data_IF_914575806218
#
_entry.id   IF_914575806218
#
_cell.length_a   1.000
_cell.length_b   1.000
_cell.length_c   1.000
_cell.angle_alpha   90.00
_cell.angle_beta   90.00
_cell.angle_gamma   90.00
#
_symmetry.space_group_name_H-M   'P 1'
#
loop_
_entity.id
_entity.type
_entity.pdbx_description
1 polymer ?
#
# COMPACT_ATOMS: atom_id res chain seq x y z
N UNK A 1 -11.52 5.21 -29.36
CA UNK A 1 -11.53 3.59 -29.57
C UNK A 1 -13.01 3.28 -28.72
N UNK A 2 -13.74 2.38 -30.53
CA UNK A 2 -15.01 1.76 -30.15
C UNK A 2 -14.29 0.33 -29.32
N UNK A 3 -15.74 0.49 -28.12
CA UNK A 3 -15.67 -0.75 -27.14
C UNK A 3 -15.13 -2.33 -28.19
N UNK A 4 -14.59 -3.15 -27.60
CA UNK A 4 -14.73 -4.44 -28.18
C UNK A 4 -15.30 -5.32 -27.14
N UNK A 5 -16.44 -5.46 -27.40
CA UNK A 5 -17.14 -6.14 -26.73
C UNK A 5 -17.01 -7.63 -26.42
N UNK A 6 -15.84 -8.45 -27.65
CA UNK A 6 -15.72 -10.04 -27.54
C UNK A 6 -14.54 -10.06 -26.40
N UNK A 7 -13.44 -8.69 -26.64
CA UNK A 7 -12.30 -8.92 -25.45
C UNK A 7 -13.15 -8.56 -24.15
N UNK A 8 -13.68 -7.91 -24.02
CA UNK A 8 -14.80 -7.30 -22.51
C UNK A 8 -15.07 -8.39 -21.66
N UNK A 9 -15.90 -9.49 -22.50
CA UNK A 9 -16.58 -10.41 -22.49
C UNK A 9 -15.39 -11.52 -21.64
N UNK A 10 -14.28 -11.96 -22.50
CA UNK A 10 -13.01 -12.82 -22.14
C UNK A 10 -12.45 -12.03 -21.37
N UNK A 11 -12.01 -10.96 -20.78
CA UNK A 11 -11.66 -10.13 -19.88
C UNK A 11 -12.27 -10.68 -18.36
N UNK A 12 -13.92 -10.41 -18.39
CA UNK A 12 -14.49 -10.82 -17.18
C UNK A 12 -14.79 -12.31 -17.08
N UNK A 13 -14.55 -13.42 -17.78
CA UNK A 13 -14.60 -14.77 -17.85
C UNK A 13 -13.04 -15.35 -17.25
N UNK A 14 -11.77 -14.85 -17.78
CA UNK A 14 -10.53 -14.61 -17.17
C UNK A 14 -10.29 -13.84 -15.83
N UNK A 15 -10.61 -13.00 -15.23
CA UNK A 15 -11.05 -12.42 -14.26
C UNK A 15 -11.05 -13.40 -13.10
N UNK A 16 -12.74 -14.04 -13.34
CA UNK A 16 -13.39 -14.99 -12.19
C UNK A 16 -12.53 -16.12 -12.19
N UNK A 17 -11.69 -16.49 -13.67
CA UNK A 17 -10.95 -17.75 -13.45
C UNK A 17 -10.09 -17.81 -13.11
N UNK A 18 -8.84 -16.25 -13.01
CA UNK A 18 -7.40 -16.45 -12.20
C UNK A 18 -7.03 -15.64 -11.73
N UNK A 19 -8.29 -14.64 -11.27
CA UNK A 19 -7.77 -13.60 -9.90
C UNK A 19 -8.96 -13.54 -8.84
N UNK A 20 -7.49 -13.82 -8.08
CA UNK A 20 -7.91 -13.65 -6.69
C UNK A 20 -7.77 -12.79 -6.31
N UNK A 21 -8.92 -11.56 -5.66
CA UNK A 21 -9.20 -10.16 -5.57
C UNK A 21 -9.07 -9.95 -4.36
N UNK A 22 -8.04 -8.80 -3.49
CA UNK A 22 -7.95 -8.59 -2.32
C UNK A 22 -9.49 -8.06 -1.74
N UNK A 23 -9.51 -8.19 -0.37
CA UNK A 23 -11.09 -7.69 0.23
C UNK A 23 -12.22 -8.18 -0.81
N UNK A 24 -12.39 -9.27 -1.14
CA UNK A 24 -13.55 -9.26 -2.13
C UNK A 24 -14.18 -10.50 -1.35
N UNK A 25 -15.55 -11.31 -1.03
CA UNK A 25 -16.14 -12.97 -1.10
C UNK A 25 -16.01 -13.41 -2.73
N UNK A 26 -14.92 -14.36 -2.64
CA UNK A 26 -14.77 -14.53 -4.24
C UNK A 26 -15.73 -15.34 -4.63
N UNK A 27 -16.58 -16.32 -3.77
CA UNK A 27 -17.92 -16.85 -4.23
C UNK A 27 -19.43 -16.01 -4.67
N UNK A 28 -19.30 -14.39 -4.17
CA UNK A 28 -20.29 -13.76 -4.37
C UNK A 28 -19.90 -12.70 -6.01
N UNK A 29 -18.61 -12.74 -6.15
CA UNK A 29 -17.34 -12.35 -7.43
C UNK A 29 -17.93 -12.39 -8.35
N UNK A 30 -17.20 -14.58 -8.40
CA UNK A 30 -17.61 -15.09 -9.90
C UNK A 30 -19.18 -15.15 -9.98
N UNK A 31 -20.07 -14.71 -9.65
CA UNK A 31 -21.78 -14.40 -10.16
C UNK A 31 -21.53 -13.06 -10.39
N UNK A 32 -20.68 -11.31 -10.07
CA UNK A 32 -21.09 -10.62 -10.50
C UNK A 32 -20.34 -10.41 -12.22
N UNK A 33 -20.53 -9.22 -12.61
CA UNK A 33 -20.36 -8.66 -13.89
C UNK A 33 -19.03 -7.45 -13.21
N UNK A 34 -18.11 -7.68 -13.68
CA UNK A 34 -16.94 -6.96 -13.11
C UNK A 34 -16.61 -5.61 -14.16
N UNK A 35 -16.31 -5.09 -13.29
CA UNK A 35 -15.84 -3.33 -13.76
C UNK A 35 -14.15 -3.38 -13.87
N UNK A 36 -13.85 -3.72 -15.59
CA UNK A 36 -12.77 -3.78 -15.43
C UNK A 36 -12.56 -2.35 -16.36
N UNK A 37 -11.47 -1.56 -15.64
CA UNK A 37 -10.55 -0.76 -15.69
C UNK A 37 -9.99 -0.90 -17.05
N UNK A 38 -9.79 -0.31 -18.11
CA UNK A 38 -8.74 -0.06 -19.13
C UNK A 38 -7.61 1.46 -19.41
N UNK A 39 -8.69 2.67 -18.84
CA UNK A 39 -7.61 3.96 -18.97
C UNK A 39 -8.11 4.60 -17.71
N UNK A 40 -7.45 6.14 -17.52
CA UNK A 40 -8.09 6.83 -16.48
C UNK A 40 -7.71 8.40 -17.20
N UNK A 41 -8.56 9.08 -16.93
CA UNK A 41 -7.81 10.91 -17.27
C UNK A 41 -8.15 11.64 -16.47
N UNK A 42 -7.34 12.53 -15.64
CA UNK A 42 -7.95 13.59 -14.56
C UNK A 42 -8.05 12.86 -13.30
N UNK A 43 -9.55 13.02 -12.04
CA UNK A 43 -9.92 12.17 -11.64
C UNK A 43 -10.74 11.46 -12.14
N UNK A 44 -11.19 10.93 -13.61
CA UNK A 44 -11.54 9.90 -13.89
C UNK A 44 -11.51 8.69 -14.22
N UNK A 45 -12.28 7.90 -14.49
CA UNK A 45 -11.86 6.12 -14.81
C UNK A 45 -12.65 6.20 -15.87
N UNK A 46 -12.13 5.36 -17.15
CA UNK A 46 -12.89 4.52 -17.67
C UNK A 46 -12.87 2.62 -17.95
N UNK A 47 -13.88 2.31 -18.35
CA UNK A 47 -14.01 0.68 -18.00
C UNK A 47 -13.83 0.52 -20.06
N UNK A 48 -13.91 -0.76 -20.13
CA UNK A 48 -13.60 -2.00 -21.23
C UNK A 48 -14.60 -1.59 -22.21
N UNK A 49 -16.31 -1.21 -21.28
CA UNK A 49 -17.29 -0.81 -22.00
C UNK A 49 -16.80 0.55 -22.50
N UNK A 50 -16.20 1.68 -22.18
CA UNK A 50 -16.50 3.10 -22.25
C UNK A 50 -16.88 3.65 -21.55
N UNK A 51 -18.05 3.46 -20.19
CA UNK A 51 -18.26 4.01 -19.37
C UNK A 51 -17.26 4.53 -18.45
N UNK A 52 -17.72 5.87 -18.10
CA UNK A 52 -17.01 6.96 -17.33
C UNK A 52 -17.21 7.17 -16.30
N UNK A 53 -16.44 6.99 -15.11
CA UNK A 53 -16.86 7.05 -13.65
C UNK A 53 -15.81 8.04 -12.93
N UNK A 54 -16.28 8.67 -11.86
CA UNK A 54 -15.28 9.37 -11.17
C UNK A 54 -14.98 8.53 -10.15
N UNK A 55 -13.84 8.71 -10.19
CA UNK A 55 -12.67 8.01 -9.30
C UNK A 55 -12.84 9.19 -7.71
N UNK A 56 -14.02 8.61 -7.33
CA UNK A 56 -14.38 9.20 -6.06
C UNK A 56 -13.51 8.70 -4.82
N UNK A 57 -12.75 8.02 -4.58
CA UNK A 57 -12.14 7.22 -3.65
C UNK A 57 -10.42 7.28 -4.02
N UNK A 58 -10.16 7.75 -5.47
CA UNK A 58 -8.42 8.22 -5.46
C UNK A 58 -7.87 6.81 -5.75
N UNK A 59 -8.87 6.04 -6.10
CA UNK A 59 -8.25 3.95 -6.59
C UNK A 59 -7.79 3.74 -5.04
N UNK A 60 -8.05 3.71 -4.12
CA UNK A 60 -8.17 3.84 -2.47
C UNK A 60 -6.83 4.50 -1.71
N UNK A 61 -7.49 5.98 -2.16
CA UNK A 61 -6.68 7.01 -1.26
C UNK A 61 -5.04 7.51 -1.79
N UNK A 62 -4.84 6.79 -2.74
CA UNK A 62 -3.36 6.88 -3.20
C UNK A 62 -3.37 7.98 -4.46
N UNK A 63 -4.37 8.10 -5.08
CA UNK A 63 -4.52 8.86 -6.26
C UNK A 63 -4.40 10.44 -6.38
N UNK A 64 -3.08 11.20 -5.76
CA UNK A 64 -3.46 12.62 -5.71
C UNK A 64 -3.36 13.37 -6.87
N UNK A 65 -2.74 13.35 -8.15
CA UNK A 65 -2.68 13.64 -9.09
C UNK A 65 -3.49 13.50 -10.22
N UNK A 66 -4.31 12.85 -9.99
CA UNK A 66 -4.97 11.98 -10.98
C UNK A 66 -4.51 11.07 -11.87
N UNK A 67 -5.42 10.24 -12.57
CA UNK A 67 -4.21 9.33 -13.67
C UNK A 67 -4.14 10.27 -15.15
N UNK A 68 -2.92 9.41 -15.66
CA UNK A 68 -2.40 9.94 -16.68
C UNK A 68 -1.50 11.63 -16.28
N UNK A 69 -0.66 11.68 -15.41
CA UNK A 69 -0.54 12.83 -15.50
C UNK A 69 0.82 12.68 -15.75
N UNK A 70 0.90 13.93 -17.13
CA UNK A 70 2.27 13.60 -18.13
C UNK A 70 3.27 14.09 -17.03
N UNK A 71 3.67 14.70 -16.50
CA UNK A 71 4.64 14.58 -15.61
C UNK A 71 5.75 13.38 -15.02
N UNK A 72 4.40 12.65 -14.52
CA UNK A 72 4.76 11.42 -13.77
C UNK A 72 5.31 10.39 -15.07
N UNK A 73 4.10 10.42 -15.77
CA UNK A 73 4.52 9.39 -17.02
C UNK A 73 6.03 9.42 -17.55
N UNK A 74 6.59 10.92 -18.06
CA UNK A 74 7.51 11.06 -18.41
C UNK A 74 8.78 10.60 -17.75
N UNK A 75 8.53 11.22 -15.88
CA UNK A 75 9.44 10.52 -15.05
C UNK A 75 9.53 9.33 -15.15
N UNK A 76 9.31 8.36 -14.93
CA UNK A 76 8.81 6.82 -15.27
C UNK A 76 9.41 6.78 -16.29
N UNK A 77 9.16 6.83 -17.48
CA UNK A 77 9.75 6.59 -19.01
C UNK A 77 11.44 6.92 -19.10
N UNK A 78 11.72 7.84 -18.60
CA UNK A 78 12.76 8.36 -18.68
C UNK A 78 13.51 7.54 -17.69
N UNK A 79 13.09 7.23 -16.59
CA UNK A 79 14.00 6.65 -15.89
C UNK A 79 14.43 4.90 -16.64
N UNK A 80 13.32 4.37 -17.23
CA UNK A 80 13.67 3.20 -17.88
C UNK A 80 14.60 3.07 -19.19
N UNK A 81 14.42 4.22 -19.74
CA UNK A 81 15.73 4.27 -20.72
C UNK A 81 17.13 4.20 -20.21
N UNK A 82 17.29 4.25 -18.60
CA UNK A 82 18.50 4.10 -17.69
C UNK A 82 18.54 2.67 -17.31
N UNK A 83 18.04 2.15 -16.24
CA UNK A 83 17.70 0.99 -15.69
C UNK A 83 16.33 1.18 -14.85
N UNK A 84 15.66 0.09 -15.09
CA UNK A 84 14.37 -0.31 -14.29
C UNK A 84 14.58 -1.04 -12.62
N UNK A 85 15.98 -1.29 -12.29
CA UNK A 85 15.72 -1.60 -10.98
C UNK A 85 17.21 -2.19 -10.88
N UNK A 86 17.90 -1.56 -9.65
CA UNK A 86 18.86 -2.19 -8.55
C UNK A 86 18.67 -2.27 -7.40
N UNK A 87 19.67 -2.97 -6.34
CA UNK A 87 19.20 -3.17 -5.31
C UNK A 87 19.84 -1.95 -4.87
N UNK A 88 19.50 -1.84 -3.39
CA UNK A 88 20.22 -0.74 -2.05
C UNK A 88 21.04 -1.84 -1.64
N UNK A 89 20.86 -2.99 -1.60
CA UNK A 89 21.97 -3.95 -0.63
C UNK A 89 23.35 -3.91 -0.67
N UNK A 90 24.00 -2.45 -0.55
CA UNK A 90 25.56 -2.27 -1.12
C UNK A 90 25.92 -1.34 -2.09
N UNK A 91 24.66 -1.50 -2.79
CA UNK A 91 24.35 -0.19 -3.43
C UNK A 91 23.37 0.77 -3.46
N UNK A 92 23.39 1.65 -4.95
CA UNK A 92 22.70 3.00 -4.62
C UNK A 92 22.02 3.43 -6.05
N UNK A 93 21.16 4.06 -6.06
CA UNK A 93 20.68 5.17 -7.53
C UNK A 93 20.41 6.48 -6.94
N UNK A 94 20.81 6.72 -8.38
CA UNK A 94 20.10 8.71 -7.72
C UNK A 94 19.31 9.28 -7.43
N UNK A 95 17.92 8.25 -8.30
CA UNK A 95 16.66 9.08 -7.83
C UNK A 95 16.34 8.19 -6.47
N UNK A 96 16.75 7.35 -5.71
CA UNK A 96 16.83 7.02 -4.61
C UNK A 96 17.33 7.92 -3.30
N UNK A 97 18.43 8.43 -4.08
CA UNK A 97 18.48 9.42 -3.42
C UNK A 97 18.54 11.21 -3.28
N UNK A 98 18.18 11.60 -4.15
CA UNK A 98 17.47 13.12 -4.51
C UNK A 98 15.78 12.44 -3.72
N UNK A 99 15.13 11.99 -3.94
CA UNK A 99 14.25 11.39 -3.45
C UNK A 99 14.39 11.12 -1.75
N UNK A 100 15.30 10.65 -1.06
CA UNK A 100 15.35 10.55 0.73
C UNK A 100 15.51 12.60 0.70
N UNK A 101 16.49 13.41 -0.12
CA UNK A 101 16.94 14.32 0.67
C UNK A 101 15.09 15.23 0.66
N UNK A 102 14.29 14.69 -0.32
CA UNK A 102 13.36 15.70 -0.48
C UNK A 102 11.92 15.29 0.33
N UNK A 103 12.04 14.23 0.99
CA UNK A 103 11.49 13.74 1.72
C UNK A 103 11.89 14.12 3.39
N UNK A 104 13.22 14.39 3.77
CA UNK A 104 13.52 15.03 4.86
C UNK A 104 13.37 16.41 5.00
N UNK A 105 13.52 16.85 3.46
CA UNK A 105 13.11 18.37 3.21
C UNK A 105 11.70 18.61 3.62
N UNK A 106 10.75 17.93 3.52
CA UNK A 106 9.47 18.03 3.88
C UNK A 106 8.97 17.17 5.48
N UNK A 107 9.69 16.48 5.83
CA UNK A 107 9.35 15.84 7.17
C UNK A 107 9.68 16.97 8.27
N UNK A 108 8.52 16.30 9.57
CA UNK A 108 8.80 17.50 10.74
C UNK A 108 10.27 16.97 11.41
N UNK A 109 10.53 18.09 12.09
CA UNK A 109 11.88 18.28 13.03
C UNK A 109 12.27 16.57 13.48
N UNK A 110 13.17 16.29 13.88
CA UNK A 110 14.00 15.06 14.51
C UNK A 110 13.52 14.02 13.37
N UNK A 111 13.14 14.15 12.49
CA UNK A 111 13.35 12.99 11.06
C UNK A 111 14.47 12.98 10.14
N UNK A 112 15.20 12.04 10.04
CA UNK A 112 17.04 12.83 9.62
C UNK A 112 17.18 11.41 8.43
N UNK A 113 16.36 10.49 8.32
CA UNK A 113 16.77 9.27 7.35
C UNK A 113 15.38 8.56 7.31
N UNK A 114 15.96 8.21 5.54
CA UNK A 114 14.38 7.16 5.02
C UNK A 114 14.80 5.88 4.29
N UNK A 115 14.13 4.92 5.56
CA UNK A 115 13.93 3.26 4.73
C UNK A 115 13.10 3.29 3.91
N UNK A 116 13.69 2.74 3.21
CA UNK A 116 12.57 2.46 1.79
C UNK A 116 11.88 1.21 1.80
N UNK A 117 10.26 0.62 1.64
CA UNK A 117 9.56 -0.37 1.75
C UNK A 117 8.86 -0.15 0.16
N UNK A 118 8.21 -1.33 -0.31
CA UNK A 118 7.47 -1.28 -1.25
C UNK A 118 5.93 -0.86 -1.06
N UNK A 119 5.41 -1.30 0.06
CA UNK A 119 3.73 -0.73 0.51
C UNK A 119 3.99 0.14 2.18
N UNK A 120 2.63 0.44 2.31
CA UNK A 120 2.71 0.83 3.89
C UNK A 120 2.82 -0.52 4.92
N UNK A 121 2.02 -1.78 4.56
CA UNK A 121 2.23 -2.56 5.13
C UNK A 121 3.62 -2.54 5.63
N UNK A 122 4.51 -3.31 4.63
CA UNK A 122 6.02 -3.59 4.42
C UNK A 122 6.77 -2.48 5.85
N UNK A 123 6.37 -0.79 5.26
CA UNK A 123 6.52 0.19 6.03
C UNK A 123 6.40 0.08 7.63
N UNK A 124 5.51 -0.52 8.19
CA UNK A 124 4.65 -0.84 9.15
C UNK A 124 5.72 -1.89 9.96
N UNK A 125 6.03 -2.64 9.54
CA UNK A 125 6.65 -4.10 9.62
C UNK A 125 8.26 -3.56 10.09
N UNK A 126 8.90 -2.62 9.18
CA UNK A 126 10.39 -1.80 9.13
C UNK A 126 10.60 -1.38 10.65
N UNK A 127 8.74 -0.17 10.67
CA UNK A 127 9.03 0.56 11.83
C UNK A 127 8.90 -0.10 13.07
N UNK A 128 7.93 -1.76 13.18
CA UNK A 128 7.84 -2.46 14.55
C UNK A 128 9.65 -3.01 14.57
N UNK A 129 9.91 -3.65 13.68
CA UNK A 129 11.48 -3.90 13.89
C UNK A 129 12.62 -3.25 14.32
N UNK A 130 12.35 -2.12 13.75
CA UNK A 130 13.74 -0.97 14.33
C UNK A 130 13.00 -0.50 15.72
N UNK A 131 12.01 -0.45 16.29
CA UNK A 131 12.12 -0.28 17.44
C UNK A 131 11.96 -1.38 18.80
N UNK A 132 11.79 -2.26 17.93
CA UNK A 132 12.64 -3.39 18.73
C UNK A 132 13.92 -3.73 19.32
N UNK A 133 14.63 -3.27 17.89
CA UNK A 133 16.03 -3.56 17.57
C UNK A 133 16.94 -2.28 18.43
N UNK A 134 15.86 -1.12 18.66
CA UNK A 134 16.50 0.01 19.42
C UNK A 134 17.03 -0.49 20.60
N UNK A 135 15.48 -0.90 21.37
CA UNK A 135 15.87 -1.34 22.30
C UNK A 135 17.01 -2.14 23.14
N UNK A 136 16.65 -3.07 22.12
CA UNK A 136 17.88 -3.93 22.30
C UNK A 136 19.24 -3.82 21.92
N UNK A 137 19.46 -2.63 21.61
CA UNK A 137 20.69 -2.19 21.41
C UNK A 137 21.04 -0.65 22.18
N UNK A 138 20.19 0.16 22.80
CA UNK A 138 20.02 0.84 23.76
C UNK A 138 20.82 0.58 24.62
N UNK A 139 22.18 1.81 24.98
CA UNK A 139 23.01 1.65 26.26
C UNK A 139 23.05 3.15 26.80
N UNK A 140 22.86 3.17 28.10
CA UNK A 140 22.67 2.11 28.91
C UNK A 140 21.53 0.87 28.93
N UNK A 141 21.45 -0.41 28.75
CA UNK A 141 20.26 -0.91 28.65
C UNK A 141 19.15 -1.20 29.81
N UNK A 142 17.82 -1.13 29.33
CA UNK A 142 16.54 -1.02 30.35
C UNK A 142 15.98 -1.67 29.96
N UNK A 143 16.33 -3.09 29.52
CA UNK A 143 15.16 -4.26 29.67
C UNK A 143 14.60 -4.80 28.33
N UNK A 144 13.89 -6.36 28.00
CA UNK A 144 13.51 -5.89 27.04
C UNK A 144 11.76 -5.51 26.54
N UNK A 145 12.59 -4.30 25.54
CA UNK A 145 11.04 -3.47 25.96
C UNK A 145 10.61 -3.88 24.27
N UNK A 146 9.43 -4.79 24.66
CA UNK A 146 8.77 -5.59 22.99
C UNK A 146 7.10 -5.38 22.69
N UNK A 147 6.82 -4.37 24.08
CA UNK A 147 5.22 -4.55 23.72
C UNK A 147 4.90 -3.52 22.97
N UNK A 148 3.77 -3.40 22.07
CA UNK A 148 3.06 -2.28 21.04
C UNK A 148 1.97 -2.06 22.14
N UNK A 149 1.79 -0.72 21.87
CA UNK A 149 0.06 -0.22 21.83
C UNK A 149 -0.31 0.08 20.48
N UNK A 150 -1.72 0.01 20.57
CA UNK A 150 -2.33 0.19 19.40
C UNK A 150 -4.07 0.96 19.50
N UNK A 151 -4.52 1.69 19.16
CA UNK A 151 -5.66 2.25 18.86
C UNK A 151 -6.92 0.84 18.90
N UNK A 152 -7.92 1.02 19.24
CA UNK A 152 -8.94 0.34 18.78
C UNK A 152 -9.42 0.84 17.28
N UNK A 153 -9.85 -0.08 16.18
CA UNK A 153 -10.20 0.78 15.30
C UNK A 153 -9.57 0.85 13.61
N UNK A 154 -7.77 0.69 14.45
CA UNK A 154 -6.73 1.89 13.78
C UNK A 154 -6.66 -0.26 12.58
N UNK A 155 -6.25 0.87 11.25
CA UNK A 155 -5.47 -0.23 10.00
C UNK A 155 -3.97 0.34 10.35
N UNK A 156 -3.66 -0.14 9.81
CA UNK A 156 -2.08 -0.35 9.67
C UNK A 156 -1.59 -1.21 8.37
N UNK A 157 -2.59 -2.47 7.52
CA UNK A 157 -1.95 -3.19 6.72
C UNK A 157 -2.23 -4.85 7.07
N UNK A 158 -1.89 -5.28 6.70
CA UNK A 158 -2.62 -6.55 6.14
C UNK A 158 -1.39 -8.18 6.65
N UNK A 159 0.08 -7.59 6.49
CA UNK A 159 0.96 -7.79 6.73
C UNK A 159 0.75 -8.77 8.64
N UNK A 160 1.24 -9.46 9.21
CA UNK A 160 1.46 -10.45 9.80
C UNK A 160 1.20 -9.45 11.47
N UNK A 161 2.77 -8.48 11.12
CA UNK A 161 3.26 -7.80 11.94
C UNK A 161 2.30 -6.45 12.01
N UNK A 162 2.05 -5.75 11.09
CA UNK A 162 1.04 -4.82 11.00
C UNK A 162 -0.44 -4.84 11.07
N UNK A 163 -1.06 -6.14 11.35
CA UNK A 163 -2.22 -6.67 11.49
C UNK A 163 -2.30 -6.35 13.62
N UNK A 164 -1.02 -7.84 13.80
CA UNK A 164 -0.70 -7.40 15.46
C UNK A 164 -0.72 -6.24 15.70
N UNK A 165 -0.73 -4.80 15.14
CA UNK A 165 -0.67 -3.61 15.69
C UNK A 165 -1.72 -2.78 14.95
N UNK A 166 -3.05 -3.47 14.50
CA UNK A 166 -3.76 -2.65 14.02
C UNK A 166 -5.09 -3.18 14.65
N UNK A 167 -6.47 -2.29 14.48
CA UNK A 167 -7.85 -2.75 15.36
C UNK A 167 -9.00 -2.67 14.85
N UNK A 168 -8.96 -3.52 13.60
CA UNK A 168 -10.33 -3.80 12.87
C UNK A 168 -10.75 -5.03 13.19
N UNK A 169 -11.26 -5.76 13.61
CA UNK A 169 -11.61 -6.92 14.34
C UNK A 169 -12.06 -7.97 13.70
N UNK A 170 -12.89 -7.33 11.92
CA UNK A 170 -13.01 -8.28 10.82
C UNK A 170 -12.01 -8.71 10.10
N UNK A 171 -10.84 -8.03 10.15
CA UNK A 171 -9.75 -8.04 9.16
C UNK A 171 -9.09 -9.36 10.06
N UNK A 172 -8.85 -9.20 11.42
CA UNK A 172 -7.73 -9.72 12.35
C UNK A 172 -8.27 -11.04 12.78
N UNK A 173 -9.64 -11.26 13.03
CA UNK A 173 -10.26 -12.20 13.74
C UNK A 173 -9.74 -13.99 13.48
N UNK A 174 -9.70 -14.17 12.00
CA UNK A 174 -9.60 -15.44 11.44
C UNK A 174 -8.06 -15.54 11.33
N UNK A 175 -6.88 -14.35 11.47
CA UNK A 175 -5.55 -14.84 11.82
C UNK A 175 -4.88 -14.31 13.35
N UNK A 176 -6.05 -14.05 14.20
CA UNK A 176 -5.74 -14.13 14.90
C UNK A 176 -3.99 -15.13 16.08
N UNK A 177 -4.29 -16.50 15.40
CA UNK A 177 -3.30 -16.81 15.82
C UNK A 177 -1.76 -16.64 15.22
N UNK A 178 -2.00 -15.63 14.34
CA UNK A 178 -0.24 -15.85 13.73
C UNK A 178 -0.29 -14.56 14.46
N UNK A 179 -1.20 -13.53 14.78
CA UNK A 179 -0.91 -12.18 15.19
C UNK A 179 -0.27 -12.03 16.79
N UNK A 180 0.92 -11.47 17.15
CA UNK A 180 1.83 -11.63 18.42
C UNK A 180 0.86 -10.15 19.23
N UNK A 181 1.14 -10.84 20.62
CA UNK A 181 0.25 -9.84 21.66
C UNK A 181 0.77 -8.16 21.73
N UNK A 182 -0.40 -7.62 21.87
CA UNK A 182 -0.52 -5.71 21.76
C UNK A 182 -1.24 -5.71 23.23
N UNK A 183 -0.89 -3.82 23.48
CA UNK A 183 -2.22 -3.52 23.89
C UNK A 183 -3.03 -2.93 23.20
N UNK A 184 -4.23 -2.71 23.87
CA UNK A 184 -5.10 -2.17 22.87
C UNK A 184 -5.74 -0.78 23.79
N UNK A 185 -6.00 0.62 22.90
CA UNK A 185 -6.60 1.44 23.97
C UNK A 185 -7.99 2.00 22.97
N UNK A 186 -8.19 2.94 23.69
CA UNK A 186 -9.49 3.30 23.14
C UNK A 186 -9.82 4.39 21.70
N UNK A 187 -10.13 4.15 20.98
CA UNK A 187 -10.14 5.17 19.62
C UNK A 187 -10.47 6.30 20.38
N UNK A 188 -9.45 7.53 19.83
CA UNK A 188 -10.03 8.96 19.90
C UNK A 188 -11.36 10.03 18.73
N UNK A 189 -12.27 9.06 19.00
CA UNK A 189 -13.45 9.52 18.69
C UNK A 189 -14.34 9.90 19.70
N UNK A 190 -14.91 11.02 19.77
CA UNK A 190 -15.94 11.56 21.26
C UNK A 190 -17.06 10.89 21.14
#
# INVERSE_FOLDING_TARGET
MKPNRHRTRRLADWDREFLWHPFTQMQEWEQEDPVIIERGQGAYLFDTTGRKFLDGVSSLWVNVHGHRHPTLDRAVRTQLERIAHTTLLGLSSPPAIELARELIRLAPPGLTRVFYSDDGSTAVEVALKMAVQYWQQRDPPVGPKRTFVHLQLAYHGDTVGSMSVGGVELFHERFGALCFPTLAVDPPYC
#
